data_IF_752140815668
#
_entry.id   IF_752140815668
#
_cell.length_a   1.000
_cell.length_b   1.000
_cell.length_c   1.000
_cell.angle_alpha   90.00
_cell.angle_beta   90.00
_cell.angle_gamma   90.00
#
_symmetry.space_group_name_H-M   'P 1'
#
loop_
_entity.id
_entity.type
_entity.pdbx_description
1 polymer ?
#
# COMPACT_ATOMS: atom_id res chain seq x y z
N UNK A 1 8.61 -27.19 -72.62
CA UNK A 1 8.07 -25.93 -72.05
C UNK A 1 8.23 -26.19 -70.43
N UNK A 2 7.92 -24.44 -69.80
CA UNK A 2 8.10 -24.59 -68.64
C UNK A 2 6.94 -24.71 -67.51
N UNK A 3 6.76 -24.96 -66.24
CA UNK A 3 6.55 -23.82 -65.29
C UNK A 3 7.63 -24.52 -63.96
N UNK A 4 7.96 -23.39 -63.53
CA UNK A 4 8.48 -23.47 -61.92
C UNK A 4 7.77 -23.28 -60.92
N UNK A 5 7.26 -24.04 -59.99
CA UNK A 5 6.20 -23.32 -59.13
C UNK A 5 7.38 -22.69 -57.64
N UNK A 6 7.30 -21.42 -57.46
CA UNK A 6 7.95 -20.83 -56.49
C UNK A 6 6.70 -20.25 -55.15
N UNK A 7 6.84 -21.42 -54.39
CA UNK A 7 5.73 -21.07 -53.48
C UNK A 7 6.85 -20.33 -52.07
N UNK A 8 6.20 -19.12 -52.58
CA UNK A 8 6.39 -17.89 -51.40
C UNK A 8 5.40 -18.28 -49.86
N UNK A 9 6.56 -18.61 -49.17
CA UNK A 9 5.98 -18.41 -47.64
C UNK A 9 5.49 -17.66 -46.73
N UNK A 10 4.85 -16.65 -46.56
CA UNK A 10 4.78 -15.76 -45.66
C UNK A 10 4.62 -16.15 -44.30
N UNK A 11 5.76 -15.59 -43.96
CA UNK A 11 5.99 -15.75 -42.44
C UNK A 11 5.07 -14.63 -42.09
N UNK A 12 4.01 -14.87 -41.17
CA UNK A 12 3.49 -14.18 -40.20
C UNK A 12 4.25 -13.94 -38.57
N UNK A 13 4.67 -13.01 -39.28
CA UNK A 13 5.41 -12.37 -37.61
C UNK A 13 4.51 -11.79 -36.81
N UNK A 14 3.31 -12.45 -35.94
CA UNK A 14 2.98 -11.93 -34.87
C UNK A 14 3.21 -11.31 -33.49
N UNK A 15 3.47 -9.97 -33.67
CA UNK A 15 3.67 -9.11 -32.73
C UNK A 15 2.72 -9.54 -31.56
N UNK A 16 3.23 -10.71 -30.97
CA UNK A 16 2.45 -10.45 -29.58
C UNK A 16 3.00 -9.38 -28.30
N UNK A 17 2.73 -7.87 -28.65
CA UNK A 17 2.65 -6.76 -27.78
C UNK A 17 2.01 -7.26 -26.43
N UNK A 18 2.93 -7.98 -25.96
CA UNK A 18 2.35 -8.69 -24.07
C UNK A 18 2.00 -6.72 -23.72
N UNK A 19 0.89 -6.54 -23.15
CA UNK A 19 0.20 -5.13 -22.50
C UNK A 19 1.40 -5.91 -21.07
N UNK A 20 1.95 -5.27 -20.52
CA UNK A 20 2.56 -5.02 -19.32
C UNK A 20 1.34 -5.09 -18.77
N UNK A 21 1.06 -5.40 -17.65
CA UNK A 21 -0.61 -5.33 -16.51
C UNK A 21 0.14 -3.93 -15.91
N UNK A 22 -1.28 -3.01 -16.25
CA UNK A 22 -0.85 -1.77 -15.92
C UNK A 22 -1.47 -2.19 -14.30
N UNK A 23 -2.07 -3.07 -14.05
CA UNK A 23 -2.67 -2.95 -12.87
C UNK A 23 -1.20 -3.52 -11.61
N UNK A 24 -0.13 -3.61 -11.92
CA UNK A 24 1.05 -3.56 -11.44
C UNK A 24 1.80 -1.89 -10.78
N UNK A 25 2.22 -1.53 -12.02
CA UNK A 25 2.09 -0.05 -12.14
C UNK A 25 1.26 0.60 -11.22
N UNK A 26 0.07 0.55 -11.28
CA UNK A 26 -0.88 0.96 -10.16
C UNK A 26 -0.41 1.30 -8.16
N UNK A 27 0.00 -0.01 -8.06
CA UNK A 27 -0.03 -0.87 -7.29
C UNK A 27 1.73 -0.64 -6.74
N UNK A 28 2.36 -0.37 -7.48
CA UNK A 28 4.17 -0.54 -7.54
C UNK A 28 4.28 0.08 -6.40
N UNK A 29 3.87 1.76 -5.84
CA UNK A 29 4.37 1.81 -4.47
C UNK A 29 4.45 1.35 -3.73
N UNK A 30 2.81 0.48 -3.30
CA UNK A 30 1.97 0.08 -2.05
C UNK A 30 2.90 -1.18 -1.53
N UNK A 31 3.37 -1.89 -2.13
CA UNK A 31 4.61 -3.20 -2.66
C UNK A 31 5.76 -2.69 -1.78
N UNK A 32 5.72 -1.35 -1.57
CA UNK A 32 7.18 -0.93 -0.90
C UNK A 32 6.64 -1.43 1.01
N UNK A 33 5.50 -1.42 1.55
CA UNK A 33 5.15 -1.59 2.24
C UNK A 33 5.21 -3.09 2.65
N UNK A 34 4.98 -3.90 2.05
CA UNK A 34 5.47 -5.58 2.14
C UNK A 34 6.54 -6.33 2.64
N UNK A 35 6.23 -6.72 3.84
CA UNK A 35 7.84 -7.22 4.44
C UNK A 35 7.65 -7.30 6.24
N UNK A 36 8.62 -7.37 6.88
CA UNK A 36 8.66 -7.23 8.22
C UNK A 36 9.38 -6.29 8.28
N UNK A 37 9.18 -5.29 9.56
CA UNK A 37 9.38 -4.24 9.84
C UNK A 37 9.28 -3.73 11.23
N UNK A 38 10.42 -3.07 11.88
CA UNK A 38 10.67 -2.91 13.22
C UNK A 38 10.36 -1.39 13.33
N UNK A 39 9.08 -1.47 14.02
CA UNK A 39 8.24 -0.14 14.58
C UNK A 39 8.79 0.33 15.75
N UNK A 40 9.72 1.51 15.84
CA UNK A 40 9.64 2.43 17.51
C UNK A 40 9.05 3.71 17.29
N UNK A 41 8.07 3.43 18.14
CA UNK A 41 7.26 4.30 18.76
C UNK A 41 7.81 5.30 19.80
N UNK A 42 8.03 6.84 19.88
CA UNK A 42 8.67 7.07 20.54
C UNK A 42 8.13 7.02 22.11
N UNK A 43 9.19 7.35 23.10
CA UNK A 43 9.11 6.31 24.66
C UNK A 43 8.52 4.79 24.65
N UNK A 44 8.44 4.32 23.58
CA UNK A 44 7.68 2.58 23.98
C UNK A 44 9.16 2.10 23.79
N UNK A 45 8.65 1.04 23.81
CA UNK A 45 9.39 -0.39 23.17
C UNK A 45 9.16 -0.61 21.49
N UNK A 46 10.03 -1.67 20.73
CA UNK A 46 9.99 -1.57 19.32
C UNK A 46 8.85 -3.01 18.77
N UNK A 47 8.18 -2.26 18.47
CA UNK A 47 7.21 -3.87 18.12
C UNK A 47 7.79 -3.76 16.70
N UNK A 48 7.75 -5.09 16.40
CA UNK A 48 7.17 -6.15 15.13
C UNK A 48 6.38 -5.96 14.46
N UNK A 49 6.21 -5.32 12.81
CA UNK A 49 4.87 -5.17 12.34
C UNK A 49 5.16 -5.88 11.02
N UNK A 50 4.62 -7.17 10.52
CA UNK A 50 4.56 -7.71 9.65
C UNK A 50 3.75 -7.35 8.49
N UNK A 51 3.64 -6.81 7.23
CA UNK A 51 2.48 -6.69 6.51
C UNK A 51 3.00 -7.49 5.23
N UNK A 52 1.78 -8.71 5.01
CA UNK A 52 1.51 -9.51 3.82
C UNK A 52 0.67 -8.77 3.36
N UNK A 53 1.32 -8.97 1.78
CA UNK A 53 0.45 -7.97 0.84
C UNK A 53 -0.22 -8.70 -0.61
N UNK A 54 -0.92 -8.33 -0.76
CA UNK A 54 -1.39 -9.30 -2.25
C UNK A 54 -2.69 -8.51 -2.92
N UNK A 55 -2.38 -8.64 -4.26
CA UNK A 55 -3.34 -7.81 -5.26
C UNK A 55 -4.31 -8.79 -6.00
N UNK A 56 -5.41 -9.26 -5.22
CA UNK A 56 -6.96 -9.56 -5.43
C UNK A 56 -7.52 -8.85 -6.54
N UNK A 57 -8.08 -8.95 -7.23
CA UNK A 57 -8.35 -8.29 -8.75
C UNK A 57 -8.14 -6.60 -8.59
N UNK A 58 -9.16 -5.87 -8.06
CA UNK A 58 -9.12 -4.56 -8.34
C UNK A 58 -8.59 -3.97 -6.74
N UNK A 59 -8.23 -5.01 -5.62
CA UNK A 59 -7.93 -4.73 -3.83
C UNK A 59 -6.76 -5.02 -4.06
N UNK A 60 -5.46 -4.25 -3.59
CA UNK A 60 -4.15 -4.66 -3.18
C UNK A 60 -4.65 -4.42 -1.50
N UNK A 61 -4.71 -5.69 -0.89
CA UNK A 61 -4.81 -5.84 0.44
C UNK A 61 -3.22 -6.09 1.61
N UNK A 62 -3.50 -5.57 2.40
CA UNK A 62 -2.00 -5.95 3.27
C UNK A 62 -2.69 -6.84 5.17
N UNK A 63 -2.36 -7.80 5.35
CA UNK A 63 -2.71 -8.19 6.17
C UNK A 63 -1.55 -7.96 7.22
N UNK A 64 -1.63 -7.06 8.03
CA UNK A 64 -0.88 -6.49 9.60
C UNK A 64 -0.84 -7.37 10.32
N UNK A 65 0.32 -7.95 10.97
CA UNK A 65 0.56 -8.70 12.07
C UNK A 65 1.59 -8.02 12.76
N UNK A 66 0.70 -7.94 14.09
CA UNK A 66 1.79 -6.66 15.33
C UNK A 66 2.14 -7.57 16.17
N UNK A 67 3.87 -8.11 16.52
CA UNK A 67 4.04 -8.83 17.06
C UNK A 67 3.75 -10.54 17.14
N UNK A 68 3.74 -10.61 15.60
CA UNK A 68 2.77 -12.52 15.78
C UNK A 68 1.36 -12.62 15.58
N UNK A 69 0.57 -11.57 15.97
CA UNK A 69 -0.76 -11.26 16.21
C UNK A 69 -1.73 -10.82 14.67
N UNK A 70 -2.32 -11.55 13.95
CA UNK A 70 -3.07 -10.18 13.01
C UNK A 70 -3.46 -8.62 14.07
N UNK A 71 -3.66 -7.67 13.03
CA UNK A 71 -3.93 -6.68 13.73
C UNK A 71 -4.98 -6.03 12.85
N UNK A 72 -4.85 -6.33 11.56
CA UNK A 72 -6.29 -5.43 10.62
C UNK A 72 -5.67 -6.18 9.46
N UNK A 73 -6.78 -6.04 8.29
CA UNK A 73 -6.19 -6.03 6.96
C UNK A 73 -6.56 -4.96 6.36
N UNK A 74 -5.44 -4.18 5.98
CA UNK A 74 -6.14 -2.54 5.44
C UNK A 74 -6.13 -2.76 3.52
N UNK A 75 -7.33 -2.66 3.29
CA UNK A 75 -7.46 -2.56 1.95
C UNK A 75 -7.38 -1.53 0.91
N UNK A 76 -6.85 -1.40 -0.17
CA UNK A 76 -6.44 -0.21 -1.08
C UNK A 76 -7.31 -0.58 -1.72
N UNK A 77 -8.12 0.80 -2.82
CA UNK A 77 -8.81 0.60 -3.88
C UNK A 77 -8.18 1.80 -4.94
N UNK A 78 -7.71 2.21 -6.13
CA UNK A 78 -7.16 3.58 -6.54
C UNK A 78 -8.69 4.16 -7.09
N UNK A 79 -8.37 5.48 -6.51
CA UNK A 79 -9.14 6.58 -7.00
C UNK A 79 -8.95 6.75 -8.08
N UNK A 80 -9.14 8.07 -8.49
CA UNK A 80 -9.70 8.73 -10.14
C UNK A 80 -8.44 9.53 -10.28
N UNK A 81 -7.19 9.17 -9.59
CA UNK A 81 -6.40 10.29 -9.49
C UNK A 81 -4.83 9.27 -9.48
N UNK A 82 -4.04 9.22 -9.87
CA UNK A 82 -3.03 8.71 -9.73
C UNK A 82 -2.08 8.74 -8.02
N UNK A 83 -1.61 7.68 -7.76
CA UNK A 83 -0.96 8.02 -6.49
C UNK A 83 -2.35 8.15 -5.24
N UNK A 84 -3.85 8.32 -5.50
CA UNK A 84 -4.59 8.33 -4.65
C UNK A 84 -5.27 7.08 -4.70
N UNK A 85 -5.63 6.50 -3.30
CA UNK A 85 -6.60 5.33 -2.57
C UNK A 85 -7.23 5.58 -2.04
N UNK A 86 -8.76 4.53 -2.12
CA UNK A 86 -9.40 4.60 -1.05
C UNK A 86 -8.95 3.47 -0.10
N UNK A 87 -9.28 3.63 1.23
CA UNK A 87 -8.18 3.04 2.13
C UNK A 87 -10.00 2.28 3.00
N UNK A 88 -9.57 1.08 3.38
CA UNK A 88 -10.43 0.28 4.46
C UNK A 88 -9.58 -0.63 5.49
N UNK A 89 -9.83 -0.62 6.37
CA UNK A 89 -9.32 -1.55 7.45
C UNK A 89 -10.29 -2.18 7.87
N UNK A 90 -10.17 -3.56 8.42
CA UNK A 90 -10.79 -4.62 8.79
C UNK A 90 -10.04 -5.25 10.32
N UNK A 91 -10.58 -4.89 11.20
CA UNK A 91 -10.30 -5.51 12.28
C UNK A 91 -10.30 -7.23 12.55
N UNK A 92 -9.25 -8.14 13.05
CA UNK A 92 -9.80 -9.38 13.05
C UNK A 92 -11.44 -9.90 13.78
N UNK A 93 -11.86 -9.01 14.44
CA UNK A 93 -14.19 -9.50 15.02
C UNK A 93 -14.58 -9.13 13.33
N UNK A 94 -13.82 -8.72 12.17
CA UNK A 94 -15.01 -8.57 10.95
C UNK A 94 -15.49 -7.23 11.19
N UNK A 95 -15.26 -6.05 12.38
CA UNK A 95 -14.90 -5.02 12.35
C UNK A 95 -14.77 -3.85 10.79
N UNK A 96 -14.93 -2.88 10.26
CA UNK A 96 -14.72 -1.77 9.86
C UNK A 96 -14.42 -0.72 10.12
N UNK A 97 -13.56 -0.19 10.39
CA UNK A 97 -13.10 1.16 10.56
C UNK A 97 -13.68 2.24 10.11
N UNK A 98 -14.07 1.92 8.85
CA UNK A 98 -15.18 3.34 7.83
C UNK A 98 -13.79 3.48 6.78
N UNK A 99 -14.60 4.11 5.89
CA UNK A 99 -13.27 4.29 4.43
C UNK A 99 -12.38 5.29 5.57
N UNK A 100 -11.01 5.89 4.89
CA UNK A 100 -9.81 6.54 4.69
C UNK A 100 -9.64 6.51 3.01
N UNK A 101 -8.73 7.84 2.58
CA UNK A 101 -7.71 7.70 1.89
C UNK A 101 -6.54 7.79 1.94
N UNK A 102 -5.42 7.65 1.33
CA UNK A 102 -4.27 7.36 0.79
C UNK A 102 -3.80 8.68 -0.18
N UNK A 103 -2.71 9.25 0.15
CA UNK A 103 -2.16 10.13 -1.19
C UNK A 103 -0.89 9.37 -0.87
N UNK A 104 -0.07 9.49 -2.19
CA UNK A 104 1.20 9.13 -2.28
C UNK A 104 2.14 10.47 -3.18
N UNK A 105 2.45 11.31 -2.43
CA UNK A 105 3.41 12.06 -2.90
C UNK A 105 4.71 11.59 -2.88
N UNK A 106 5.43 11.40 -3.91
CA UNK A 106 7.15 10.82 -4.06
C UNK A 106 7.25 10.13 -2.79
N UNK A 107 8.16 10.33 -1.68
CA UNK A 107 8.37 9.84 -0.81
C UNK A 107 7.78 9.91 0.60
N UNK A 108 6.02 10.83 0.45
CA UNK A 108 5.53 11.26 1.75
C UNK A 108 4.18 10.61 1.23
N UNK A 109 3.82 9.72 1.96
CA UNK A 109 2.39 8.97 2.40
C UNK A 109 1.38 9.99 3.18
N UNK A 110 0.10 10.38 2.64
CA UNK A 110 -0.41 10.65 4.08
C UNK A 110 -1.73 9.96 4.18
N UNK A 111 -1.75 8.93 5.06
CA UNK A 111 -3.31 8.18 5.22
C UNK A 111 -4.51 9.53 5.85
N UNK A 112 -5.51 9.68 5.74
CA UNK A 112 -6.40 10.21 6.21
C UNK A 112 -7.54 9.76 6.36
N UNK A 113 -8.71 10.06 7.51
CA UNK A 113 -9.81 9.06 8.07
C UNK A 113 -10.34 9.61 9.10
N UNK A 114 -12.00 9.58 9.07
CA UNK A 114 -12.83 10.57 9.70
C UNK A 114 -13.18 9.30 10.80
N UNK A 115 -13.92 9.92 12.46
CA UNK A 115 -14.33 8.68 13.09
C UNK A 115 -15.32 9.87 13.64
N UNK A 116 -16.91 9.53 13.72
CA UNK A 116 -17.52 9.82 13.55
C UNK A 116 -18.52 9.28 15.05
N UNK A 117 -18.53 10.34 16.58
CA UNK A 117 -18.93 9.62 17.65
C UNK A 117 -19.89 10.54 18.27
N UNK A 118 -21.29 10.58 18.84
CA UNK A 118 -21.95 11.18 19.43
C UNK A 118 -22.25 12.30 18.95
N UNK A 119 -22.12 12.57 17.47
CA UNK A 119 -22.02 13.91 16.77
C UNK A 119 -21.02 15.01 16.97
N UNK A 120 -19.80 14.44 17.26
CA UNK A 120 -18.09 14.91 16.90
C UNK A 120 -17.97 14.02 15.83
N UNK A 121 -17.15 15.23 14.84
CA UNK A 121 -16.33 14.39 14.02
C UNK A 121 -14.76 14.34 14.45
N UNK A 122 -13.47 13.39 14.61
CA UNK A 122 -12.62 13.49 14.81
C UNK A 122 -12.09 13.24 13.39
N UNK A 123 -11.12 13.75 12.64
CA UNK A 123 -10.27 14.11 11.86
C UNK A 123 -9.00 13.49 12.30
N UNK A 124 -8.11 12.21 11.58
CA UNK A 124 -6.87 11.05 11.77
C UNK A 124 -6.32 11.44 10.60
N UNK A 125 -4.84 11.41 10.56
CA UNK A 125 -3.96 11.84 9.61
C UNK A 125 -2.77 11.15 10.15
N UNK A 126 -2.23 10.22 9.29
CA UNK A 126 -0.63 9.35 9.32
C UNK A 126 -0.29 9.54 8.42
N UNK A 127 1.19 10.38 8.41
CA UNK A 127 2.07 10.04 7.29
C UNK A 127 3.11 9.97 7.63
N UNK A 128 3.85 9.01 6.92
CA UNK A 128 4.87 8.19 6.40
C UNK A 128 5.77 8.98 5.33
N UNK A 129 6.82 9.03 5.75
CA UNK A 129 8.28 9.63 4.84
C UNK A 129 9.10 9.02 5.02
N UNK A 130 8.97 8.37 3.38
CA UNK A 130 10.23 7.22 3.26
C UNK A 130 11.50 7.37 3.11
N UNK A 131 12.67 6.78 3.89
CA UNK A 131 14.31 7.18 3.53
C UNK A 131 14.60 6.24 2.78
N UNK A 132 14.51 6.15 1.45
CA UNK A 132 15.05 4.92 1.28
C UNK A 132 13.81 3.45 0.62
N UNK A 133 14.54 2.65 0.42
CA UNK A 133 13.35 1.38 0.71
C UNK A 133 12.80 0.67 1.91
N UNK A 134 13.70 0.49 3.33
CA UNK A 134 13.63 0.41 4.20
C UNK A 134 13.66 1.13 5.70
N UNK A 135 13.83 2.56 5.34
CA UNK A 135 13.17 3.26 6.86
C UNK A 135 11.78 4.42 6.33
N UNK A 136 11.26 4.40 7.53
CA UNK A 136 9.80 5.25 7.35
C UNK A 136 10.11 5.80 8.57
N UNK A 137 10.16 7.34 8.78
CA UNK A 137 9.49 8.51 9.78
C UNK A 137 7.48 8.65 9.70
N UNK A 138 7.22 7.87 11.04
CA UNK A 138 5.79 8.28 10.55
C UNK A 138 5.03 9.39 12.06
N UNK A 139 4.45 10.11 11.67
CA UNK A 139 3.45 10.89 12.52
C UNK A 139 2.10 10.97 12.42
N UNK A 140 2.04 10.38 13.36
CA UNK A 140 0.12 10.21 14.23
C UNK A 140 -0.43 11.68 14.55
N UNK A 141 -1.59 12.40 13.86
CA UNK A 141 -2.24 13.76 14.53
C UNK A 141 -3.60 13.46 13.77
N UNK A 142 -4.31 13.98 14.79
CA UNK A 142 -6.02 14.20 15.28
C UNK A 142 -6.20 15.53 14.97
N UNK A 143 -7.61 16.22 15.20
CA UNK A 143 -7.82 17.44 14.34
C UNK A 143 -9.42 17.12 14.84
N UNK A 144 -10.12 18.49 15.63
CA UNK A 144 -11.68 18.75 15.93
C UNK A 144 -11.86 18.97 14.63
N UNK A 145 -11.51 19.99 13.49
CA UNK A 145 -11.79 20.89 12.66
C UNK A 145 -11.27 20.55 10.88
N UNK A 146 -10.42 19.61 11.21
CA UNK A 146 -9.69 19.42 9.85
C UNK A 146 -8.79 19.91 9.35
N UNK A 147 -8.39 21.43 10.17
CA UNK A 147 -7.23 22.32 9.97
C UNK A 147 -5.81 22.21 11.18
N UNK A 148 -6.62 22.24 12.54
CA UNK A 148 -5.57 22.45 13.42
C UNK A 148 -5.54 20.91 13.80
N UNK A 149 -4.55 20.75 13.59
CA UNK A 149 -3.61 19.18 13.60
C UNK A 149 -2.24 19.18 14.87
N UNK A 150 -2.90 18.28 16.01
CA UNK A 150 -1.83 18.07 17.05
C UNK A 150 -1.20 16.38 16.58
N UNK A 151 0.33 16.31 16.58
CA UNK A 151 0.35 15.33 16.53
C UNK A 151 0.62 14.36 17.95
N UNK A 152 -0.20 13.13 18.26
CA UNK A 152 -0.21 12.42 19.10
C UNK A 152 1.00 11.47 19.34
N UNK A 153 1.05 11.16 18.31
CA UNK A 153 2.49 9.96 18.43
C UNK A 153 3.54 9.92 17.14
N UNK A 154 4.71 10.02 17.43
CA UNK A 154 5.89 9.91 16.26
C UNK A 154 6.33 8.75 16.44
N UNK A 155 7.39 8.38 15.40
CA UNK A 155 8.36 7.04 15.49
C UNK A 155 8.92 6.58 14.23
N UNK A 156 10.00 5.77 14.03
CA UNK A 156 10.37 5.58 13.20
C UNK A 156 9.90 3.75 13.17
N UNK A 157 9.75 3.61 11.28
CA UNK A 157 9.90 1.65 11.05
C UNK A 157 11.16 1.51 10.22
N UNK A 158 11.59 0.43 10.54
CA UNK A 158 12.73 -0.09 10.05
C UNK A 158 12.48 -1.30 9.31
N UNK A 159 12.60 -1.43 7.87
CA UNK A 159 12.56 -2.96 7.15
C UNK A 159 13.62 -3.70 7.75
N UNK A 160 13.20 -5.13 8.75
CA UNK A 160 14.22 -6.21 8.93
C UNK A 160 14.54 -6.43 7.86
N UNK A 161 15.42 -6.33 7.24
CA UNK A 161 16.09 -7.53 6.30
C UNK A 161 16.43 -8.73 6.87
N UNK A 162 15.58 -9.94 6.69
CA UNK A 162 16.19 -10.83 6.93
C UNK A 162 15.18 -12.32 6.37
N UNK A 163 13.88 -12.36 5.86
CA UNK A 163 13.53 -13.34 4.71
C UNK A 163 13.15 -13.08 3.56
N UNK A 164 12.95 -14.31 2.34
CA UNK A 164 13.44 -13.94 1.14
C UNK A 164 12.39 -12.99 0.65
N UNK A 165 12.54 -12.26 -0.05
CA UNK A 165 11.50 -11.23 -1.10
C UNK A 165 11.18 -12.14 -1.94
N UNK A 166 10.00 -12.98 -2.09
CA UNK A 166 9.20 -13.35 -3.39
C UNK A 166 9.05 -12.67 -3.93
N UNK A 167 9.49 -12.57 -5.18
CA UNK A 167 8.97 -11.53 -6.56
C UNK A 167 7.80 -12.03 -6.87
N UNK A 168 7.09 -11.33 -6.55
CA UNK A 168 5.82 -11.52 -6.93
C UNK A 168 5.68 -11.89 -8.77
N UNK A 169 5.44 -12.72 -9.44
CA UNK A 169 5.23 -13.80 -11.01
C UNK A 169 4.12 -12.96 -11.40
#
# INVERSE_FOLDING_TARGET
MRVAMVVLVLALAGHTSRAADTSDATYGPLWLYNGAWQVTQDGKNPEELKNECALVGIYFACQQIVNGKPSELLIFVPANKPGHYYTQSVMPQGRAGGRGDLEISGDRWTYTSTWDEGGKTTYYRTTNVFTGKTRIHFEQAESSNNKDWKVTSSGDEVHISGGPMKVAH
#
